data_IF_779881280941
#
_entry.id   IF_779881280941
#
_cell.length_a   1.000
_cell.length_b   1.000
_cell.length_c   1.000
_cell.angle_alpha   90.00
_cell.angle_beta   90.00
_cell.angle_gamma   90.00
#
_symmetry.space_group_name_H-M   'P 1'
#
loop_
_entity.id
_entity.type
_entity.pdbx_description
1 polymer ?
#
# COMPACT_ATOMS: atom_id res chain seq x y z
N UNK A 1 -47.60 -27.78 11.34
CA UNK A 1 -46.29 -28.26 10.77
C UNK A 1 -45.54 -26.86 10.23
N UNK A 2 -45.51 -25.51 10.05
CA UNK A 2 -44.51 -25.25 11.17
C UNK A 2 -43.54 -25.99 11.24
N UNK A 3 -41.98 -25.51 11.28
CA UNK A 3 -41.09 -25.79 10.61
C UNK A 3 -40.30 -26.17 9.66
N UNK A 4 -40.39 -25.75 8.55
CA UNK A 4 -39.59 -26.01 7.06
C UNK A 4 -38.77 -24.40 6.36
N UNK A 5 -38.61 -23.49 7.45
CA UNK A 5 -38.64 -22.41 7.03
C UNK A 5 -36.93 -21.84 7.19
N UNK A 6 -36.93 -22.66 8.35
CA UNK A 6 -35.53 -22.43 9.42
C UNK A 6 -34.27 -23.27 8.60
N UNK A 7 -34.30 -23.85 7.70
CA UNK A 7 -33.24 -24.55 7.27
C UNK A 7 -32.23 -24.19 6.27
N UNK A 8 -32.79 -23.06 5.67
CA UNK A 8 -31.89 -22.35 4.67
C UNK A 8 -30.74 -20.79 4.98
N UNK A 9 -31.17 -21.00 6.81
CA UNK A 9 -30.21 -19.58 6.83
C UNK A 9 -28.85 -19.67 7.48
N UNK A 10 -27.97 -20.99 7.47
CA UNK A 10 -26.78 -20.93 8.41
C UNK A 10 -25.43 -20.80 6.55
N UNK A 11 -26.07 -20.72 5.62
CA UNK A 11 -25.20 -20.70 4.46
C UNK A 11 -24.73 -19.22 3.86
N UNK A 12 -25.09 -18.42 4.89
CA UNK A 12 -24.99 -16.64 4.99
C UNK A 12 -23.81 -16.12 5.36
N UNK A 13 -23.28 -17.22 6.38
CA UNK A 13 -22.60 -16.49 7.43
C UNK A 13 -20.85 -17.17 6.99
N UNK A 14 -20.75 -17.80 6.39
CA UNK A 14 -19.22 -18.27 6.42
C UNK A 14 -18.62 -17.96 4.95
N UNK A 15 -19.33 -16.78 4.54
CA UNK A 15 -18.83 -16.10 3.61
C UNK A 15 -17.24 -14.74 3.77
N UNK A 16 -17.17 -14.61 4.65
CA UNK A 16 -16.27 -13.42 5.24
C UNK A 16 -14.90 -13.96 5.77
N UNK A 17 -14.50 -15.37 5.52
CA UNK A 17 -13.13 -15.26 5.48
C UNK A 17 -12.02 -15.59 4.20
N UNK A 18 -12.29 -14.93 3.43
CA UNK A 18 -11.72 -14.76 2.15
C UNK A 18 -10.63 -13.66 1.67
N UNK A 19 -10.59 -12.39 2.78
CA UNK A 19 -10.41 -11.32 2.63
C UNK A 19 -8.78 -11.25 3.26
N UNK A 20 -8.55 -12.26 4.32
CA UNK A 20 -7.20 -12.62 4.45
C UNK A 20 -6.24 -13.10 4.14
N UNK A 21 -6.63 -13.34 2.94
CA UNK A 21 -5.71 -13.99 1.85
C UNK A 21 -5.42 -13.36 0.68
N UNK A 22 -5.60 -12.07 0.05
CA UNK A 22 -5.72 -11.14 -1.06
C UNK A 22 -4.13 -10.40 -0.84
N UNK A 23 -3.51 -10.82 -1.77
CA UNK A 23 -1.94 -10.06 -2.37
C UNK A 23 -1.85 -8.66 -1.70
N UNK A 24 -1.16 -7.71 -1.17
CA UNK A 24 -1.24 -6.54 -0.84
C UNK A 24 -1.30 -5.49 -1.53
N UNK A 25 -1.17 -5.92 -3.06
CA UNK A 25 -1.43 -5.53 -4.05
C UNK A 25 -3.01 -5.53 -5.20
N UNK A 26 -4.21 -5.92 -4.40
CA UNK A 26 -5.32 -6.24 -5.00
C UNK A 26 -5.31 -5.07 -5.63
N UNK A 27 -6.72 -5.07 -6.74
CA UNK A 27 -6.94 -4.41 -8.15
C UNK A 27 -8.19 -4.33 -7.20
N UNK A 28 -9.13 -4.41 -5.88
CA UNK A 28 -10.01 -3.92 -5.25
C UNK A 28 -10.27 -2.59 -5.21
N UNK A 29 -8.81 -1.89 -4.68
CA UNK A 29 -8.45 -0.62 -4.57
C UNK A 29 -7.78 0.04 -5.70
N UNK A 30 -8.02 -0.08 -6.64
CA UNK A 30 -7.67 0.94 -8.00
C UNK A 30 -7.98 2.32 -7.41
N UNK A 31 -7.14 2.47 -6.85
CA UNK A 31 -6.68 4.28 -6.96
C UNK A 31 -5.28 4.51 -6.78
N UNK A 32 -4.58 5.17 -7.48
CA UNK A 32 -3.57 6.00 -7.47
C UNK A 32 -3.29 6.62 -6.32
N UNK A 33 -2.72 5.79 -5.37
CA UNK A 33 -1.97 6.64 -4.29
C UNK A 33 -0.80 7.33 -4.53
N UNK A 34 0.37 7.55 -5.11
CA UNK A 34 1.08 7.87 -5.79
C UNK A 34 0.65 9.03 -6.90
N UNK A 35 0.56 10.15 -7.30
CA UNK A 35 0.12 11.10 -8.41
C UNK A 35 0.74 11.80 -8.17
N UNK A 36 1.57 12.57 -9.96
CA UNK A 36 2.09 13.37 -9.86
C UNK A 36 1.41 15.24 -9.86
N UNK A 37 1.65 16.13 -9.15
CA UNK A 37 1.27 17.32 -8.57
C UNK A 37 0.88 17.94 -9.59
N UNK A 38 1.60 18.22 -10.63
CA UNK A 38 1.11 19.12 -11.72
C UNK A 38 0.10 18.64 -13.02
N UNK A 39 0.41 17.38 -12.91
CA UNK A 39 -0.20 16.50 -13.77
C UNK A 39 -1.29 15.50 -13.70
N UNK A 40 -1.32 15.26 -12.46
CA UNK A 40 -2.48 13.99 -12.30
C UNK A 40 -2.02 12.62 -12.42
N UNK A 41 -0.91 12.33 -13.21
CA UNK A 41 -0.74 11.21 -13.51
C UNK A 41 -0.39 9.91 -12.58
N UNK A 42 -1.06 9.01 -12.62
CA UNK A 42 -0.12 8.03 -11.73
C UNK A 42 1.20 7.49 -11.74
N UNK A 43 1.93 7.18 -10.66
CA UNK A 43 3.02 6.41 -10.44
C UNK A 43 3.47 5.42 -11.79
N UNK A 44 4.38 5.23 -12.84
CA UNK A 44 4.71 4.74 -13.57
C UNK A 44 6.13 3.53 -12.94
N UNK A 45 5.71 2.34 -13.39
CA UNK A 45 6.13 1.46 -12.90
C UNK A 45 7.80 1.94 -13.06
N UNK A 46 8.35 2.41 -13.96
CA UNK A 46 9.86 2.94 -14.23
C UNK A 46 10.39 3.67 -12.79
N UNK A 47 9.33 4.74 -12.81
CA UNK A 47 9.75 5.87 -11.65
C UNK A 47 9.72 4.62 -10.05
N UNK A 48 8.57 4.03 -9.90
CA UNK A 48 8.21 3.29 -8.43
C UNK A 48 9.81 2.29 -8.67
N UNK A 49 10.21 1.54 -9.90
CA UNK A 49 10.92 0.70 -9.71
C UNK A 49 12.99 1.41 -9.12
N UNK A 50 13.00 2.71 -9.73
CA UNK A 50 13.74 3.50 -9.16
C UNK A 50 13.72 3.93 -7.90
N UNK A 51 13.28 4.44 -7.06
CA UNK A 51 12.83 4.44 -6.15
C UNK A 51 13.23 3.72 -5.05
N UNK A 52 12.40 2.99 -5.39
CA UNK A 52 12.44 1.66 -4.55
C UNK A 52 14.06 0.71 -4.72
N UNK A 53 14.45 0.81 -5.95
CA UNK A 53 15.87 0.16 -5.57
C UNK A 53 16.80 1.57 -4.94
N UNK A 54 16.86 2.72 -4.77
CA UNK A 54 17.34 3.51 -4.38
C UNK A 54 16.95 3.72 -2.81
N UNK A 55 15.66 3.01 -2.43
CA UNK A 55 15.24 3.24 -1.04
C UNK A 55 15.92 1.79 -0.59
N UNK A 56 16.75 1.01 -1.32
CA UNK A 56 17.14 -0.55 -0.36
C UNK A 56 19.13 0.01 -0.83
N UNK A 57 19.85 0.76 -1.17
CA UNK A 57 20.62 0.78 -1.12
C UNK A 57 21.52 1.04 0.00
N UNK A 58 22.34 0.08 0.52
CA UNK A 58 22.98 0.30 1.79
C UNK A 58 22.62 -0.40 3.01
N UNK A 59 21.01 -1.02 3.08
CA UNK A 59 20.71 -2.07 3.81
C UNK A 59 20.67 -3.54 3.61
N UNK A 60 20.99 -4.16 4.61
CA UNK A 60 20.56 -5.78 4.36
C UNK A 60 19.31 -5.92 4.03
N UNK A 61 19.10 -6.74 2.99
CA UNK A 61 17.88 -7.04 2.56
C UNK A 61 17.81 -8.60 2.69
N UNK A 62 16.69 -8.96 2.79
CA UNK A 62 15.59 -10.30 2.89
C UNK A 62 15.09 -10.64 1.99
N UNK A 63 15.27 -11.24 1.33
CA UNK A 63 14.34 -12.17 -0.11
C UNK A 63 12.85 -12.28 0.47
N UNK A 64 11.59 -11.78 0.61
CA UNK A 64 10.54 -13.11 1.25
C UNK A 64 9.79 -13.34 -0.14
N UNK A 65 9.21 -14.32 -0.61
CA UNK A 65 8.53 -15.04 -1.77
C UNK A 65 9.14 -13.89 -2.72
N UNK A 66 9.83 -13.87 -3.31
CA UNK A 66 10.56 -13.22 -4.43
C UNK A 66 10.22 -11.60 -4.02
N UNK A 67 9.92 -11.03 -2.91
CA UNK A 67 10.28 -9.73 -2.90
C UNK A 67 11.51 -9.54 -2.04
N UNK A 68 12.23 -8.70 -2.23
CA UNK A 68 13.36 -7.87 -1.66
C UNK A 68 12.43 -6.84 -0.52
N UNK A 69 13.00 -6.92 0.92
CA UNK A 69 12.23 -6.51 2.15
C UNK A 69 13.63 -6.11 2.87
N UNK A 70 13.41 -5.00 3.43
CA UNK A 70 15.06 -4.30 4.33
C UNK A 70 14.73 -5.37 5.30
N UNK A 71 16.30 -5.41 6.22
CA UNK A 71 16.03 -6.12 7.76
C UNK A 71 16.15 -5.36 8.54
N UNK A 72 15.16 -5.31 9.60
CA UNK A 72 15.19 -4.70 11.10
C UNK A 72 14.12 -3.45 10.81
N UNK A 73 13.55 -3.25 11.94
CA UNK A 73 12.23 -1.96 12.06
C UNK A 73 12.67 -0.69 11.67
N UNK A 74 13.49 -0.43 12.36
CA UNK A 74 14.33 1.07 12.06
C UNK A 74 15.12 1.56 10.99
N UNK A 75 15.92 0.47 10.02
CA UNK A 75 15.99 0.64 8.77
C UNK A 75 14.91 0.65 7.98
N UNK A 76 13.75 -0.74 7.72
CA UNK A 76 12.75 -0.60 7.14
C UNK A 76 11.60 0.95 7.33
N UNK A 77 11.73 1.47 8.40
CA UNK A 77 11.35 3.04 8.50
C UNK A 77 12.03 3.95 7.77
N UNK A 78 13.51 3.94 7.71
CA UNK A 78 14.45 4.70 7.07
C UNK A 78 14.11 4.36 5.64
N UNK A 79 14.57 3.29 5.15
CA UNK A 79 14.20 2.66 3.61
C UNK A 79 13.39 3.41 3.12
N UNK A 80 11.77 3.11 3.54
CA UNK A 80 9.92 3.60 3.02
C UNK A 80 10.83 5.19 3.30
N UNK A 81 11.21 5.78 4.12
CA UNK A 81 11.46 7.66 4.21
C UNK A 81 12.08 8.08 2.69
N UNK A 82 13.76 7.01 2.64
CA UNK A 82 13.75 7.24 1.15
C UNK A 82 13.36 7.31 -0.30
N UNK A 83 11.96 6.01 0.20
CA UNK A 83 11.33 5.74 -0.97
C UNK A 83 10.79 7.10 -0.86
N UNK A 84 9.80 7.70 -0.24
CA UNK A 84 8.93 8.81 -0.35
C UNK A 84 9.29 9.98 -0.40
N UNK A 85 10.65 10.37 0.28
CA UNK A 85 11.73 11.21 -0.59
C UNK A 85 12.06 11.19 -2.03
N UNK A 86 12.54 10.19 -2.16
CA UNK A 86 12.88 9.94 -4.07
C UNK A 86 11.40 10.35 -4.67
N UNK A 87 10.25 9.77 -4.70
CA UNK A 87 9.16 10.05 -5.46
C UNK A 87 8.88 11.45 -4.84
N UNK A 88 9.07 12.16 -3.97
CA UNK A 88 8.61 13.75 -3.98
C UNK A 88 9.59 14.81 -4.54
N UNK A 89 11.34 14.49 -4.64
CA UNK A 89 12.30 15.00 -5.70
C UNK A 89 12.01 14.76 -7.54
N UNK A 90 10.97 13.89 -7.29
CA UNK A 90 10.47 13.39 -8.77
C UNK A 90 8.90 14.29 -8.85
N UNK A 91 8.17 14.88 -8.11
CA UNK A 91 6.58 15.76 -8.33
C UNK A 91 6.02 14.95 -7.77
N UNK A 92 6.01 13.54 -7.20
CA UNK A 92 4.77 12.89 -6.41
C UNK A 92 4.52 13.12 -5.81
N UNK A 93 3.26 13.36 -4.93
CA UNK A 93 2.09 13.61 -3.77
C UNK A 93 1.76 12.37 -3.56
N UNK A 94 1.71 11.97 -2.16
CA UNK A 94 0.68 11.16 -1.77
C UNK A 94 -0.69 11.47 -1.66
N UNK A 95 -1.57 10.63 -2.39
CA UNK A 95 -2.81 10.88 -2.48
C UNK A 95 -4.20 9.83 -2.56
N UNK A 96 -3.72 9.25 -1.22
CA UNK A 96 -4.49 8.38 -0.79
C UNK A 96 -5.58 8.73 0.08
N UNK A 97 -6.97 7.85 -0.61
CA UNK A 97 -7.90 8.07 -0.08
C UNK A 97 -8.17 7.78 1.26
N UNK A 98 -9.28 8.30 2.17
CA UNK A 98 -9.65 7.97 3.75
C UNK A 98 -10.06 6.49 3.52
N UNK A 99 -10.88 5.97 2.38
CA UNK A 99 -10.88 4.86 2.30
C UNK A 99 -9.94 3.51 1.96
N UNK A 100 -8.60 4.00 1.37
CA UNK A 100 -7.59 3.47 1.25
C UNK A 100 -6.76 3.48 2.53
N UNK A 101 -7.01 4.66 3.02
CA UNK A 101 -6.06 4.45 4.44
C UNK A 101 -7.10 3.71 5.81
N UNK A 102 -8.26 3.54 5.60
CA UNK A 102 -9.07 2.71 6.43
C UNK A 102 -8.43 0.97 6.47
N UNK A 103 -8.45 0.93 5.22
CA UNK A 103 -7.50 -0.47 5.24
C UNK A 103 -6.42 -0.62 5.38
N UNK A 104 -4.96 0.80 5.19
CA UNK A 104 -3.69 0.42 5.10
C UNK A 104 -3.19 1.68 5.69
N UNK A 105 -3.72 1.82 7.27
CA UNK A 105 -3.24 2.61 8.44
C UNK A 105 -2.05 2.38 8.11
N UNK A 106 -0.89 1.92 8.34
CA UNK A 106 0.30 1.74 8.59
C UNK A 106 1.16 2.47 7.60
N UNK A 107 0.82 2.22 5.95
CA UNK A 107 0.93 3.15 4.88
C UNK A 107 0.67 4.44 5.21
N UNK A 108 -0.40 4.64 5.63
CA UNK A 108 -0.90 6.15 5.34
C UNK A 108 -0.40 6.82 6.22
N UNK A 109 0.21 6.49 7.74
CA UNK A 109 0.49 7.30 8.55
C UNK A 109 2.13 7.40 8.44
N UNK A 110 2.31 6.55 7.35
CA UNK A 110 3.93 6.87 6.88
C UNK A 110 4.04 7.49 5.98
N UNK A 111 3.39 8.07 5.46
CA UNK A 111 3.78 8.48 3.85
C UNK A 111 2.74 9.97 4.34
N UNK A 112 1.79 10.09 5.35
CA UNK A 112 1.08 11.19 5.26
C UNK A 112 1.39 12.57 5.29
N UNK A 113 3.22 12.81 5.20
CA UNK A 113 4.22 13.80 5.59
C UNK A 113 3.84 14.25 3.81
N UNK A 114 3.94 13.31 3.03
CA UNK A 114 4.34 13.52 1.40
C UNK A 114 2.61 14.19 0.98
N UNK A 115 1.83 14.50 1.52
CA UNK A 115 0.60 14.97 0.53
C UNK A 115 0.52 16.01 0.35
N UNK A 116 1.16 16.74 0.57
CA UNK A 116 2.02 18.42 0.54
C UNK A 116 2.82 18.92 0.39
N UNK A 117 3.09 19.83 -1.07
CA UNK A 117 4.74 20.02 -1.19
C UNK A 117 5.12 21.07 0.01
N UNK A 118 6.21 20.90 0.44
CA UNK A 118 6.98 21.45 1.09
C UNK A 118 7.70 22.54 0.51
N UNK A 119 6.68 24.08 0.39
CA UNK A 119 7.12 24.97 -0.51
C UNK A 119 8.63 25.98 0.68
#
# INVERSE_FOLDING_TARGET
MRYFIFLLFPFMLSGCLVWDLMPLYSSFWDEDTWIHKNTNQPLSDDIHTDCFNESLKGFEIRNISGYPEVVGEDNKKISKRIYGTCLRNKGFIFNASYKYCYQFREICDQYNEYRKMKN
#
